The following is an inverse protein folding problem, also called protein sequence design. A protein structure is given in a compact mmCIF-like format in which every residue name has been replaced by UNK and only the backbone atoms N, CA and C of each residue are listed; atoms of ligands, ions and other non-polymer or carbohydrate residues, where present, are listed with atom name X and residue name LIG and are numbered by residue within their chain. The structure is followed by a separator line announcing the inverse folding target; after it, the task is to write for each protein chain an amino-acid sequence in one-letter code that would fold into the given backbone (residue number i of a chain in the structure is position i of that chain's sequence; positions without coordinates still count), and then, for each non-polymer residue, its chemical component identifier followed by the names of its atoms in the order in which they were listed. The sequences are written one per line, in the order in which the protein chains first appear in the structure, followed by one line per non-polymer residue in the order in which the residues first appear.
data_IF_344588280673
#
_entry.id   IF_344588280673
#
_cell.length_a   1.000
_cell.length_b   1.000
_cell.length_c   1.000
_cell.angle_alpha   90.00
_cell.angle_beta   90.00
_cell.angle_gamma   90.00
#
_symmetry.space_group_name_H-M   'P 1'
#
loop_
_entity.id
_entity.type
_entity.pdbx_description
1 polymer ?
#
# COMPACT_ATOMS: atom_id res chain seq x y z
N UNK A 1 17.55 -23.32 30.54
CA UNK A 1 17.31 -23.47 28.86
C UNK A 1 15.28 -23.59 28.72
N UNK A 2 15.08 -22.26 28.51
CA UNK A 2 13.58 -22.29 28.16
C UNK A 2 12.80 -22.35 26.61
N UNK A 3 12.94 -23.15 26.34
CA UNK A 3 12.10 -23.05 25.17
C UNK A 3 11.11 -22.01 24.42
N UNK A 4 11.73 -20.82 23.99
CA UNK A 4 11.27 -19.98 22.80
C UNK A 4 11.03 -20.80 21.78
N UNK A 5 9.12 -21.21 21.74
CA UNK A 5 8.53 -21.62 20.97
C UNK A 5 8.12 -20.54 20.13
N UNK A 6 8.72 -20.08 18.86
CA UNK A 6 8.43 -19.27 17.99
C UNK A 6 7.12 -19.07 17.65
N UNK A 7 6.36 -18.44 17.98
CA UNK A 7 4.62 -17.95 17.20
C UNK A 7 4.89 -17.78 15.94
N UNK A 8 5.02 -18.50 15.36
CA UNK A 8 4.59 -18.30 13.67
C UNK A 8 3.64 -17.30 13.34
N UNK A 9 4.08 -16.65 12.71
CA UNK A 9 3.07 -15.36 12.14
C UNK A 9 1.66 -15.44 11.80
N UNK A 10 0.95 -15.34 12.82
CA UNK A 10 -0.93 -15.67 12.52
C UNK A 10 -1.30 -15.31 11.06
N UNK A 11 -0.66 -14.55 10.22
CA UNK A 11 -0.91 -13.98 8.55
C UNK A 11 -0.52 -15.31 7.88
N UNK A 12 0.28 -16.78 8.29
CA UNK A 12 0.84 -17.60 7.28
C UNK A 12 -0.40 -18.23 6.60
N UNK A 13 -1.49 -18.21 7.91
CA UNK A 13 -2.75 -19.04 8.69
C UNK A 13 -3.75 -17.77 7.26
N UNK A 14 -3.96 -17.23 6.69
CA UNK A 14 -5.07 -16.34 6.22
C UNK A 14 -5.51 -16.67 4.31
N UNK A 15 -6.36 -16.68 4.35
CA UNK A 15 -6.65 -16.34 2.71
C UNK A 15 -6.09 -15.10 2.01
N UNK A 16 -5.50 -14.79 0.63
CA UNK A 16 -5.15 -13.95 0.35
C UNK A 16 -5.76 -13.45 -1.10
N UNK A 17 -6.14 -12.76 -1.22
CA UNK A 17 -7.13 -13.15 -2.77
C UNK A 17 -6.73 -11.48 -3.93
N UNK A 18 -6.64 -12.07 -4.84
CA UNK A 18 -5.75 -10.78 -5.77
C UNK A 18 -7.72 -10.79 -6.76
N UNK A 19 -8.04 -9.62 -7.47
CA UNK A 19 -9.32 -9.96 -7.82
C UNK A 19 -8.85 -8.49 -9.65
N UNK A 20 -9.43 -9.20 -10.57
CA UNK A 20 -9.65 -8.35 -11.34
C UNK A 20 -10.73 -8.40 -12.30
N UNK A 21 -11.57 -6.89 -11.88
CA UNK A 21 -12.80 -7.23 -12.05
C UNK A 21 -12.92 -6.39 -13.71
N UNK A 22 -13.06 -7.22 -14.97
CA UNK A 22 -13.54 -7.21 -15.86
C UNK A 22 -15.19 -6.26 -15.55
N UNK A 23 -15.57 -5.82 -16.73
CA UNK A 23 -16.88 -5.75 -17.24
C UNK A 23 -17.90 -6.65 -17.58
N UNK A 24 -17.95 -7.92 -18.25
CA UNK A 24 -18.51 -9.25 -18.08
C UNK A 24 -18.19 -10.37 -17.29
N UNK A 25 -16.66 -10.34 -16.86
CA UNK A 25 -16.33 -11.07 -15.95
C UNK A 25 -15.10 -10.37 -14.80
N UNK A 26 -15.61 -10.80 -13.42
CA UNK A 26 -14.62 -11.06 -12.70
C UNK A 26 -13.79 -12.41 -12.45
N UNK A 27 -12.20 -11.90 -12.91
CA UNK A 27 -11.23 -12.93 -11.92
C UNK A 27 -11.01 -12.87 -10.69
N UNK A 28 -10.89 -13.51 -9.83
CA UNK A 28 -10.71 -14.08 -8.15
C UNK A 28 -9.35 -14.87 -8.31
N UNK A 29 -8.29 -14.51 -7.65
CA UNK A 29 -7.23 -14.97 -7.31
C UNK A 29 -6.82 -15.96 -6.15
N UNK A 30 -6.84 -16.27 -5.06
CA UNK A 30 -7.03 -16.88 -3.90
C UNK A 30 -5.60 -17.67 -3.64
N UNK A 31 -5.21 -16.97 -3.01
CA UNK A 31 -4.13 -17.83 -2.28
C UNK A 31 -4.42 -18.71 -0.61
N UNK A 32 -4.74 -19.82 -1.25
CA UNK A 32 -5.17 -21.07 0.40
C UNK A 32 -3.94 -20.87 1.32
N UNK A 33 -3.86 -21.25 2.08
CA UNK A 33 -2.83 -21.33 3.08
C UNK A 33 -3.27 -22.97 3.67
N UNK A 34 -2.20 -23.33 4.00
CA UNK A 34 -2.01 -25.07 4.71
C UNK A 34 -1.47 -24.65 6.04
N UNK A 35 -1.65 -26.08 6.55
CA UNK A 35 -0.96 -26.06 8.07
C UNK A 35 0.25 -26.48 8.31
N UNK A 36 0.91 -27.03 7.11
CA UNK A 36 2.44 -27.24 7.24
C UNK A 36 2.88 -25.50 6.66
N UNK A 37 2.41 -24.49 6.75
CA UNK A 37 2.65 -23.25 6.31
C UNK A 37 2.80 -23.08 4.41
N UNK A 38 2.73 -24.03 3.72
CA UNK A 38 2.80 -23.92 2.32
C UNK A 38 1.70 -23.16 1.91
N UNK A 39 1.28 -23.16 0.96
CA UNK A 39 -0.32 -22.34 0.10
C UNK A 39 -0.12 -23.22 -1.40
N UNK A 40 -1.52 -23.19 -1.72
CA UNK A 40 -1.90 -23.64 -3.34
C UNK A 40 -2.73 -21.99 -3.55
N UNK A 41 -2.72 -21.89 -5.23
CA UNK A 41 -3.14 -20.87 -5.71
C UNK A 41 -4.77 -21.45 -6.18
N UNK A 42 -5.85 -20.84 -6.03
CA UNK A 42 -6.60 -20.98 -6.74
C UNK A 42 -7.74 -19.87 -7.15
N UNK A 43 -8.53 -20.29 -8.10
CA UNK A 43 -8.94 -19.46 -9.32
C UNK A 43 -10.69 -19.74 -9.12
N UNK A 44 -11.25 -18.46 -9.29
CA UNK A 44 -12.55 -18.18 -9.67
C UNK A 44 -13.02 -17.25 -10.46
N UNK A 45 -13.75 -18.07 -11.85
CA UNK A 45 -14.20 -16.49 -12.52
C UNK A 45 -15.67 -16.51 -12.93
N UNK A 46 -16.31 -15.65 -12.29
CA UNK A 46 -17.96 -15.12 -12.31
C UNK A 46 -18.16 -13.98 -12.89
N UNK A 47 -19.47 -13.85 -13.57
CA UNK A 47 -19.81 -12.86 -14.12
C UNK A 47 -19.83 -11.44 -13.54
N UNK A 48 -18.69 -10.37 -13.99
CA UNK A 48 -18.91 -8.56 -13.02
C UNK A 48 -20.51 -8.42 -12.41
N UNK A 49 -21.53 -8.82 -13.18
CA UNK A 49 -22.98 -8.72 -12.59
C UNK A 49 -23.77 -9.32 -13.29
N UNK A 50 -24.63 -9.86 -11.29
CA UNK A 50 -25.56 -11.18 -11.71
C UNK A 50 -26.47 -10.61 -10.15
N UNK A 51 -27.08 -9.91 -10.55
CA UNK A 51 -27.95 -8.86 -9.26
C UNK A 51 -28.84 -9.94 -8.92
N UNK A 52 -28.96 -11.47 -9.63
CA UNK A 52 -30.07 -12.42 -9.20
C UNK A 52 -29.55 -13.11 -7.64
N UNK A 53 -28.35 -13.28 -8.28
CA UNK A 53 -27.22 -14.11 -6.98
C UNK A 53 -26.47 -13.57 -5.85
N UNK A 54 -26.01 -11.48 -6.30
CA UNK A 54 -25.08 -11.95 -5.57
C UNK A 54 -25.13 -9.91 -5.99
N UNK A 55 -24.49 -9.13 -4.74
CA UNK A 55 -24.58 -7.66 -4.83
C UNK A 55 -22.95 -7.19 -5.27
N UNK A 56 -22.46 -7.89 -5.12
CA UNK A 56 -20.91 -7.92 -5.63
C UNK A 56 -19.82 -8.77 -6.23
N UNK A 57 -19.31 -8.88 -7.08
CA UNK A 57 -18.68 -10.04 -8.14
C UNK A 57 -17.16 -10.59 -7.17
N UNK A 58 -17.01 -9.62 -6.63
CA UNK A 58 -15.53 -9.59 -6.04
C UNK A 58 -15.67 -10.34 -4.61
N UNK A 59 -16.85 -10.03 -3.86
CA UNK A 59 -17.16 -10.66 -2.67
C UNK A 59 -17.51 -12.03 -2.54
N UNK A 60 -18.63 -11.93 -4.15
CA UNK A 60 -19.07 -13.60 -4.15
C UNK A 60 -18.14 -14.36 -4.21
N UNK A 61 -17.23 -14.20 -5.61
CA UNK A 61 -15.85 -14.69 -6.01
C UNK A 61 -15.32 -15.30 -4.44
N UNK A 62 -14.72 -14.68 -3.55
CA UNK A 62 -14.42 -14.23 -2.15
C UNK A 62 -14.72 -15.48 -1.50
N UNK A 63 -16.06 -15.41 -1.23
CA UNK A 63 -16.99 -16.34 -0.40
C UNK A 63 -16.82 -17.61 -1.02
N UNK A 64 -16.57 -17.65 -2.45
CA UNK A 64 -17.33 -19.22 -2.91
C UNK A 64 -15.65 -19.86 -2.94
N UNK A 65 -14.83 -19.05 -3.15
CA UNK A 65 -13.09 -19.65 -2.34
C UNK A 65 -12.92 -19.97 -1.02
N UNK A 66 -13.47 -19.31 -0.38
CA UNK A 66 -13.65 -19.79 1.58
C UNK A 66 -14.25 -20.79 1.48
N UNK A 67 -15.55 -21.01 0.61
CA UNK A 67 -16.39 -22.32 0.70
C UNK A 67 -17.37 -21.88 1.74
N UNK A 68 -17.71 -20.81 2.25
CA UNK A 68 -18.59 -19.80 3.15
C UNK A 68 -20.43 -20.25 2.77
N UNK A 69 -20.73 -20.78 3.20
CA UNK A 69 -22.49 -20.65 2.82
C UNK A 69 -23.21 -19.40 2.82
N UNK A 70 -24.45 -19.32 2.80
CA UNK A 70 -25.31 -18.48 2.69
C UNK A 70 -25.47 -17.91 4.00
N UNK A 71 -24.61 -16.29 4.57
CA UNK A 71 -25.55 -15.85 5.28
C UNK A 71 -24.49 -15.94 6.78
N UNK A 72 -22.73 -16.61 6.22
CA UNK A 72 -22.02 -16.33 6.85
C UNK A 72 -21.01 -15.37 6.33
N UNK A 73 -20.24 -14.71 7.21
CA UNK A 73 -19.42 -13.06 6.93
C UNK A 73 -18.35 -13.47 6.68
N UNK A 74 -17.47 -12.87 5.43
CA UNK A 74 -16.37 -12.71 5.22
C UNK A 74 -15.63 -12.08 6.30
N UNK A 75 -14.61 -12.71 7.53
CA UNK A 75 -13.91 -12.30 8.43
C UNK A 75 -13.19 -11.75 8.45
N UNK A 76 -12.05 -10.61 9.25
CA UNK A 76 -10.77 -10.52 9.13
C UNK A 76 -9.71 -11.94 9.22
N UNK A 77 -10.12 -12.51 10.34
CA UNK A 77 -8.97 -13.63 10.56
C UNK A 77 -9.45 -14.81 9.21
N UNK A 78 -10.31 -14.85 8.53
CA UNK A 78 -10.39 -15.89 7.05
C UNK A 78 -9.21 -14.66 6.02
N UNK A 79 -9.48 -13.54 5.90
CA UNK A 79 -8.73 -12.59 4.85
C UNK A 79 -7.66 -11.87 5.06
N UNK A 80 -6.28 -12.30 4.34
CA UNK A 80 -5.46 -11.21 5.60
C UNK A 80 -5.58 -9.50 4.57
N UNK A 81 -5.54 -8.33 5.34
CA UNK A 81 -5.59 -7.30 4.68
C UNK A 81 -3.99 -7.41 4.23
N UNK A 82 -3.46 -5.67 3.40
CA UNK A 82 -2.13 -5.45 3.23
C UNK A 82 -1.38 -5.57 4.91
N UNK A 83 0.13 -5.51 4.38
CA UNK A 83 0.78 -5.57 6.34
C UNK A 83 0.49 -4.91 7.15
N UNK A 84 0.39 -5.45 7.99
CA UNK A 84 0.01 -4.45 9.45
C UNK A 84 1.25 -3.90 9.71
N UNK A 85 0.90 -2.62 9.92
CA UNK A 85 1.67 -1.38 9.38
C UNK A 85 1.67 -0.84 10.52
N UNK A 86 3.04 -0.09 10.93
CA UNK A 86 2.88 0.80 12.77
C UNK A 86 3.67 2.47 11.42
N UNK A 87 2.76 3.27 12.27
CA UNK A 87 3.29 4.79 12.44
C UNK A 87 3.83 4.80 13.10
N UNK A 88 5.24 5.65 12.99
CA UNK A 88 6.19 6.30 13.79
C UNK A 88 6.01 7.95 13.58
N UNK A 89 5.54 8.59 14.62
CA UNK A 89 5.61 9.76 14.13
C UNK A 89 6.59 10.94 15.56
N UNK A 90 6.35 12.36 15.00
CA UNK A 90 7.02 12.73 15.91
C UNK A 90 5.84 13.16 17.10
N UNK A 91 6.53 13.25 18.42
CA UNK A 91 5.64 13.27 19.69
C UNK A 91 4.17 14.80 19.81
N UNK A 92 2.93 14.45 19.83
CA UNK A 92 2.37 15.61 19.73
C UNK A 92 1.86 15.36 18.18
N UNK A 93 1.82 14.38 17.57
CA UNK A 93 1.43 14.08 16.32
C UNK A 93 0.86 12.84 16.08
N UNK A 94 0.15 12.25 16.74
CA UNK A 94 -0.30 10.67 16.39
C UNK A 94 -0.98 10.49 16.03
N UNK A 95 -2.22 11.75 15.99
CA UNK A 95 -3.46 11.81 15.36
C UNK A 95 -3.31 12.60 14.23
N UNK A 96 -2.04 13.20 13.60
CA UNK A 96 -2.57 14.07 12.22
C UNK A 96 -2.73 13.20 10.87
N UNK A 97 -2.50 12.11 10.77
CA UNK A 97 -3.06 11.47 9.85
C UNK A 97 -4.88 10.69 10.02
N UNK A 98 -5.05 10.96 10.78
CA UNK A 98 -6.28 10.40 11.56
C UNK A 98 -7.07 11.98 11.53
N UNK A 99 -6.95 13.00 11.58
CA UNK A 99 -7.24 14.19 11.62
C UNK A 99 -6.94 14.11 10.03
N UNK A 100 -6.50 14.33 9.62
CA UNK A 100 -5.84 14.59 8.19
C UNK A 100 -6.12 15.74 7.88
N UNK A 101 -6.87 16.25 6.29
CA UNK A 101 -7.68 17.67 6.28
C UNK A 101 -8.96 18.23 6.94
N UNK A 102 -9.31 17.46 7.88
CA UNK A 102 -10.71 17.62 8.16
C UNK A 102 -11.60 17.39 6.90
N UNK A 103 -11.74 16.64 6.22
CA UNK A 103 -12.57 16.36 5.11
C UNK A 103 -13.89 15.49 5.84
N UNK A 104 -15.12 15.69 5.37
CA UNK A 104 -16.63 15.52 5.89
C UNK A 104 -17.24 15.15 4.43
N UNK A 105 -17.34 13.58 4.68
CA UNK A 105 -17.61 13.18 3.07
C UNK A 105 -19.48 14.13 3.06
N UNK A 106 -19.99 13.97 3.92
CA UNK A 106 -20.88 14.98 4.01
C UNK A 106 -21.03 16.35 5.24
N UNK A 107 -21.05 17.31 4.66
CA UNK A 107 -20.97 18.63 5.63
C UNK A 107 -21.48 19.16 6.78
N UNK A 108 -22.75 18.42 6.72
CA UNK A 108 -23.75 18.51 7.73
C UNK A 108 -24.15 16.95 8.45
N UNK A 109 -23.44 15.95 8.10
CA UNK A 109 -23.83 15.09 9.14
C UNK A 109 -23.11 15.50 10.60
N UNK A 110 -24.25 14.29 11.33
CA UNK A 110 -23.94 14.39 12.51
C UNK A 110 -23.11 13.07 13.02
N UNK A 111 -22.95 11.91 12.07
CA UNK A 111 -22.23 10.90 12.59
C UNK A 111 -21.25 11.00 11.21
N UNK A 112 -20.08 11.05 11.26
CA UNK A 112 -18.96 11.15 10.69
C UNK A 112 -18.10 9.69 10.26
N UNK A 113 -18.70 8.87 9.42
CA UNK A 113 -17.25 7.90 9.49
C UNK A 113 -16.38 8.02 8.81
N UNK A 114 -15.91 7.84 9.12
CA UNK A 114 -13.47 8.10 8.71
C UNK A 114 -13.63 7.09 7.53
N UNK A 115 -12.58 6.94 6.82
CA UNK A 115 -12.43 6.22 5.83
C UNK A 115 -11.10 5.31 6.98
N UNK A 116 -11.34 3.93 6.67
CA UNK A 116 -10.63 2.56 7.43
C UNK A 116 -9.12 3.00 7.63
N UNK A 117 -7.85 3.00 8.36
CA UNK A 117 -6.44 3.29 8.61
C UNK A 117 -6.07 2.29 8.10
N UNK A 118 -5.06 2.59 7.38
CA UNK A 118 -3.81 1.47 6.60
C UNK A 118 -2.69 0.97 7.90
N UNK A 119 -3.04 1.76 9.30
CA UNK A 119 -2.10 0.84 9.79
C UNK A 119 -2.61 0.97 11.30
N UNK A 120 -1.99 0.47 12.19
CA UNK A 120 -2.95 -0.59 12.98
C UNK A 120 -2.36 -0.11 14.43
N UNK A 121 -1.34 0.97 14.50
CA UNK A 121 -0.55 1.05 15.81
C UNK A 121 0.08 2.66 15.09
N UNK A 122 0.31 2.89 16.71
CA UNK A 122 0.61 4.58 16.47
C UNK A 122 2.06 4.79 17.43
N UNK A 123 3.24 4.76 17.05
CA UNK A 123 4.11 5.19 18.12
C UNK A 123 4.71 6.74 18.06
N UNK A 124 4.57 7.12 19.12
CA UNK A 124 5.05 8.80 19.19
C UNK A 124 6.80 8.50 19.70
N UNK A 125 7.53 9.26 18.54
CA UNK A 125 8.99 9.43 19.03
C UNK A 125 8.87 10.54 19.72
N UNK A 126 10.13 10.53 20.70
CA UNK A 126 10.27 11.70 21.51
C UNK A 126 11.81 12.35 20.68
N UNK A 127 11.16 13.50 19.90
CA UNK A 127 12.19 14.13 19.04
C UNK A 127 11.44 15.26 18.32
N UNK A 128 12.14 16.61 18.24
CA UNK A 128 11.74 17.59 17.54
C UNK A 128 13.01 18.27 16.95
N UNK A 129 12.50 18.52 15.40
CA UNK A 129 13.28 19.34 15.02
C UNK A 129 12.65 20.44 14.77
N UNK A 130 13.33 21.89 14.47
CA UNK A 130 12.64 23.20 14.51
C UNK A 130 12.20 23.21 12.74
N UNK A 131 11.75 24.00 12.38
CA UNK A 131 11.67 24.79 10.83
C UNK A 131 12.83 24.92 10.02
N UNK A 132 13.56 25.75 10.67
CA UNK A 132 15.03 26.09 10.29
C UNK A 132 16.05 24.92 10.80
N UNK A 133 15.69 23.84 11.34
CA UNK A 133 16.75 22.95 11.25
C UNK A 133 17.63 22.80 12.52
N UNK A 134 17.21 23.15 13.81
CA UNK A 134 17.38 23.35 14.74
C UNK A 134 17.00 22.20 15.69
N UNK A 135 17.88 21.42 16.47
CA UNK A 135 17.47 20.10 16.98
C UNK A 135 16.82 20.55 18.48
N UNK A 136 15.42 20.91 18.85
CA UNK A 136 15.13 21.10 19.97
C UNK A 136 14.47 20.36 20.96
N UNK A 137 14.05 19.11 20.63
CA UNK A 137 14.44 17.78 21.08
C UNK A 137 14.91 16.65 20.47
N UNK A 138 16.06 15.89 20.88
CA UNK A 138 17.29 14.83 20.70
C UNK A 138 16.10 13.61 20.17
N UNK A 139 16.47 13.02 19.09
CA UNK A 139 15.68 11.69 19.68
C UNK A 139 16.28 10.49 20.60
N UNK A 140 15.08 10.38 21.17
CA UNK A 140 15.47 9.19 22.31
C UNK A 140 15.18 7.98 21.35
N UNK A 141 16.37 7.83 20.85
CA UNK A 141 16.52 6.34 20.46
C UNK A 141 16.54 4.55 21.12
N UNK A 142 17.16 5.11 22.77
CA UNK A 142 16.70 4.01 23.65
C UNK A 142 15.12 3.85 23.83
N UNK A 143 14.25 5.00 24.10
CA UNK A 143 12.93 4.70 23.89
C UNK A 143 11.88 4.26 22.78
N UNK A 144 12.93 5.01 21.71
CA UNK A 144 12.06 4.31 20.44
C UNK A 144 12.17 3.11 20.31
N UNK A 145 13.61 2.01 20.60
CA UNK A 145 13.96 1.25 20.62
C UNK A 145 13.09 0.05 21.38
N UNK A 146 12.96 0.37 22.70
CA UNK A 146 11.57 -0.53 23.38
C UNK A 146 10.43 -0.45 22.83
N UNK A 147 9.77 1.24 22.32
CA UNK A 147 8.74 0.63 21.81
C UNK A 147 8.72 0.04 20.61
N UNK A 148 9.57 0.37 19.36
CA UNK A 148 9.74 -0.92 18.75
C UNK A 148 9.98 -2.43 18.76
N UNK A 149 10.24 -2.82 19.82
CA UNK A 149 10.67 -4.13 20.27
C UNK A 149 9.26 -4.72 20.71
N UNK A 150 8.37 -3.70 21.42
CA UNK A 150 7.01 -4.20 22.04
C UNK A 150 6.11 -4.58 20.56
N UNK A 151 6.25 -3.53 19.51
CA UNK A 151 5.37 -3.64 18.32
C UNK A 151 5.93 -4.56 17.42
N UNK A 152 6.78 -5.09 17.58
CA UNK A 152 7.52 -6.44 16.88
C UNK A 152 7.36 -7.11 17.35
N UNK A 153 7.14 -7.42 19.35
CA UNK A 153 6.57 -8.65 19.85
C UNK A 153 4.78 -9.15 19.81
N UNK A 154 4.31 -8.06 19.22
CA UNK A 154 3.33 -7.63 18.95
C UNK A 154 2.62 -8.62 17.20
N UNK A 155 3.62 -8.43 16.46
CA UNK A 155 3.54 -8.79 15.41
C UNK A 155 3.81 -8.31 14.19
N UNK A 156 3.89 -6.62 14.51
CA UNK A 156 4.28 -5.67 13.62
C UNK A 156 5.27 -5.96 12.90
N UNK A 157 5.39 -6.03 11.32
CA UNK A 157 6.83 -6.25 10.62
C UNK A 157 6.86 -5.23 9.58
N UNK A 158 6.21 -4.18 9.58
CA UNK A 158 6.03 -2.97 8.56
C UNK A 158 5.78 -1.65 9.42
N UNK A 159 7.02 -1.09 9.03
CA UNK A 159 6.91 0.48 9.88
C UNK A 159 6.72 1.95 8.36
N UNK A 160 5.98 2.64 8.76
CA UNK A 160 5.97 3.58 8.34
C UNK A 160 6.77 4.87 9.35
N UNK A 161 7.92 5.69 8.91
CA UNK A 161 8.74 6.66 9.77
C UNK A 161 8.44 8.36 9.12
N UNK A 162 7.23 9.41 9.70
CA UNK A 162 6.84 10.64 9.41
C UNK A 162 7.12 11.66 10.82
N UNK A 163 8.30 12.26 10.64
CA UNK A 163 9.08 13.23 11.62
C UNK A 163 8.34 14.67 10.95
N UNK A 164 8.00 15.65 11.64
CA UNK A 164 7.33 17.10 11.07
C UNK A 164 8.40 17.26 10.34
N UNK A 165 9.59 18.19 9.92
CA UNK A 165 10.33 18.25 8.95
C UNK A 165 11.20 17.47 8.34
N UNK A 166 11.17 15.90 8.57
CA UNK A 166 11.83 15.07 7.81
C UNK A 166 11.86 15.57 6.37
N UNK A 167 10.81 15.54 6.17
CA UNK A 167 10.92 16.37 4.45
C UNK A 167 12.59 16.74 4.19
N UNK A 168 13.24 17.27 5.18
CA UNK A 168 14.35 18.54 4.98
C UNK A 168 15.07 18.28 5.90
N UNK A 169 14.96 17.66 7.24
CA UNK A 169 16.15 17.18 7.94
C UNK A 169 15.79 15.59 8.86
N UNK A 170 16.91 15.27 7.97
CA UNK A 170 16.40 13.64 7.56
C UNK A 170 17.12 12.90 8.52
N UNK A 171 17.61 13.26 9.29
CA UNK A 171 18.67 13.07 10.68
C UNK A 171 17.73 11.89 11.66
N UNK A 172 17.10 11.87 11.91
CA UNK A 172 15.97 11.53 13.29
C UNK A 172 15.30 10.47 12.12
N UNK A 173 14.70 11.00 10.90
CA UNK A 173 14.10 9.70 10.02
C UNK A 173 15.46 8.50 9.91
N UNK A 174 16.19 8.72 9.58
CA UNK A 174 17.70 7.93 9.34
C UNK A 174 17.88 7.03 10.74
N UNK A 175 18.00 7.57 11.88
CA UNK A 175 18.04 7.03 13.16
C UNK A 175 17.05 6.08 13.23
N UNK A 176 15.73 6.80 13.29
CA UNK A 176 14.45 6.25 13.42
C UNK A 176 14.24 4.68 12.89
N UNK A 177 14.93 4.81 11.06
CA UNK A 177 14.61 3.66 10.21
C UNK A 177 16.21 2.72 10.50
N UNK A 178 17.18 2.79 10.87
CA UNK A 178 18.06 2.35 11.54
C UNK A 178 17.80 1.42 12.15
N UNK A 179 17.46 1.97 13.58
CA UNK A 179 16.74 1.24 14.63
C UNK A 179 15.39 0.45 14.45
N UNK A 180 14.41 0.47 13.42
CA UNK A 180 13.48 -0.46 13.42
C UNK A 180 14.10 -1.35 12.61
N UNK A 181 14.86 -1.61 11.73
CA UNK A 181 15.88 -2.64 10.70
C UNK A 181 16.73 -3.31 11.76
N UNK A 182 17.63 -2.78 12.95
CA UNK A 182 18.02 -3.61 14.10
C UNK A 182 17.21 -4.56 14.52
N UNK A 183 15.72 -3.92 15.12
CA UNK A 183 14.62 -4.65 15.46
C UNK A 183 14.29 -5.63 14.50
N UNK A 184 14.71 -5.87 13.96
CA UNK A 184 13.91 -6.65 12.52
C UNK A 184 12.51 -6.11 11.54
N UNK A 185 12.09 -5.23 11.85
CA UNK A 185 11.20 -4.85 11.08
C UNK A 185 11.70 -5.27 9.33
N UNK A 186 10.84 -5.78 8.47
CA UNK A 186 10.88 -6.32 6.98
C UNK A 186 10.91 -5.03 6.24
N UNK A 187 9.56 -4.33 6.66
CA UNK A 187 9.57 -3.45 5.67
C UNK A 187 9.55 -1.72 6.27
N UNK A 188 10.66 -1.09 6.16
CA UNK A 188 10.63 0.33 6.53
C UNK A 188 10.48 1.43 5.84
N UNK A 189 9.59 2.23 5.85
CA UNK A 189 9.68 2.96 5.02
C UNK A 189 9.15 4.87 5.77
N UNK A 190 10.53 5.04 5.13
CA UNK A 190 10.97 6.31 5.67
C UNK A 190 10.55 7.99 4.89
N UNK A 191 9.46 8.65 5.46
CA UNK A 191 8.90 9.42 4.53
C UNK A 191 10.05 10.63 3.55
N UNK A 192 11.30 10.68 3.96
CA UNK A 192 12.03 11.56 3.45
C UNK A 192 12.96 11.30 1.56
N UNK A 193 12.40 9.39 2.10
CA UNK A 193 13.08 8.98 0.83
C UNK A 193 11.57 8.37 0.22
N UNK A 194 10.35 8.14 0.89
CA UNK A 194 9.14 7.47 -0.17
C UNK A 194 8.60 8.79 -0.50
N UNK A 195 8.19 9.85 0.16
CA UNK A 195 7.83 11.06 -1.04
C UNK A 195 8.11 12.33 0.41
N UNK A 196 9.35 13.05 0.04
CA UNK A 196 10.11 13.96 0.45
C UNK A 196 9.01 15.41 0.00
N UNK A 197 7.88 15.32 0.55
CA UNK A 197 6.94 16.48 0.26
C UNK A 197 7.05 17.39 1.56
N UNK A 198 6.54 18.94 1.27
CA UNK A 198 6.31 19.49 2.74
C UNK A 198 5.10 19.17 3.57
N UNK A 199 4.24 18.77 3.39
CA UNK A 199 3.18 18.56 4.22
C UNK A 199 2.99 17.41 4.42
N UNK A 200 2.64 17.78 5.95
CA UNK A 200 3.06 16.57 7.02
C UNK A 200 1.71 14.90 6.48
N UNK A 201 0.71 15.62 6.44
CA UNK A 201 -0.11 14.42 6.48
C UNK A 201 0.03 13.70 4.88
N UNK A 202 -0.17 14.43 3.82
CA UNK A 202 -0.02 13.66 2.49
C UNK A 202 1.41 13.00 2.16
N UNK A 203 2.39 13.65 3.11
CA UNK A 203 3.91 12.94 2.83
C UNK A 203 3.54 11.29 3.73
N UNK A 204 2.91 11.91 5.04
CA UNK A 204 2.43 10.87 5.87
C UNK A 204 1.52 9.43 5.02
N UNK A 205 0.87 9.71 4.54
CA UNK A 205 -0.50 8.80 3.35
C UNK A 205 0.14 7.83 3.17
N UNK A 206 1.25 8.69 1.99
CA UNK A 206 2.16 8.32 1.17
C UNK A 206 2.80 7.26 1.33
N UNK A 207 3.37 7.40 2.88
CA UNK A 207 4.80 6.41 3.25
C UNK A 207 3.89 5.58 4.29
N UNK A 208 2.70 5.54 4.18
CA UNK A 208 1.85 4.41 5.38
C UNK A 208 1.66 3.58 4.44
N UNK A 209 0.80 3.87 2.76
CA UNK A 209 0.73 3.64 1.74
C UNK A 209 1.75 2.21 1.45
N UNK A 210 3.06 2.97 1.10
CA UNK A 210 4.39 2.31 0.62
C UNK A 210 4.62 1.04 1.85
N UNK A 211 4.64 1.69 3.26
CA UNK A 211 4.85 0.73 3.96
C UNK A 211 3.83 -0.41 3.56
N UNK A 212 2.62 -0.45 3.76
CA UNK A 212 1.63 -1.33 3.78
C UNK A 212 1.65 -2.00 1.98
N UNK A 213 1.67 -1.55 1.13
CA UNK A 213 1.88 -2.72 -0.03
C UNK A 213 3.04 -3.31 -0.41
N UNK A 214 4.51 -2.60 0.19
CA UNK A 214 5.45 -2.63 -0.89
C UNK A 214 5.89 -4.28 -0.32
N UNK A 215 5.23 -5.28 1.15
CA UNK A 215 5.31 -6.50 1.31
C UNK A 215 4.86 -6.86 0.45
N UNK A 216 3.84 -7.24 0.12
CA UNK A 216 2.83 -8.20 -0.74
C UNK A 216 3.50 -7.62 -2.11
N UNK A 217 3.73 -6.69 -2.81
CA UNK A 217 4.34 -6.56 -4.17
C UNK A 217 5.52 -6.95 -4.21
N UNK A 218 6.50 -6.67 -3.28
CA UNK A 218 7.77 -7.49 -3.22
C UNK A 218 7.62 -9.25 -3.36
N UNK A 219 6.76 -9.78 -3.02
CA UNK A 219 6.30 -11.20 -2.44
C UNK A 219 5.94 -11.39 -4.36
N UNK A 220 5.03 -11.04 -4.65
CA UNK A 220 4.89 -10.99 -5.86
C UNK A 220 5.90 -10.76 -7.36
N UNK A 221 6.75 -9.58 -7.03
CA UNK A 221 7.84 -9.75 -7.86
C UNK A 221 8.69 -10.32 -7.73
N UNK A 222 8.98 -11.19 -6.61
CA UNK A 222 10.10 -12.13 -6.61
C UNK A 222 9.69 -13.30 -7.21
N UNK A 223 8.33 -13.99 -6.89
CA UNK A 223 7.38 -15.18 -7.98
C UNK A 223 7.77 -14.76 -8.99
N UNK A 224 7.56 -14.15 -9.88
CA UNK A 224 7.75 -13.62 -11.40
C UNK A 224 8.75 -14.01 -11.34
N UNK A 225 10.13 -12.69 -10.52
CA UNK A 225 11.56 -13.02 -10.97
C UNK A 225 11.94 -14.75 -10.84
N UNK A 226 11.88 -15.60 -10.27
CA UNK A 226 11.98 -16.82 -10.15
C UNK A 226 11.87 -17.71 -11.08
N UNK A 227 10.53 -17.35 -11.93
CA UNK A 227 9.75 -18.05 -13.02
C UNK A 227 10.72 -17.84 -14.24
N UNK A 228 11.49 -16.44 -14.14
CA UNK A 228 12.08 -16.03 -15.79
C UNK A 228 13.54 -15.87 -14.97
N UNK A 229 14.15 -16.86 -14.85
CA UNK A 229 15.99 -16.38 -14.18
C UNK A 229 16.81 -16.22 -15.28
N UNK A 230 17.73 -15.43 -14.83
CA UNK A 230 17.93 -14.67 -15.78
C UNK A 230 17.73 -13.63 -16.81
N UNK A 231 16.48 -13.32 -16.55
CA UNK A 231 15.64 -12.15 -17.30
C UNK A 231 15.61 -10.92 -16.72
N UNK A 232 15.58 -9.91 -16.88
CA UNK A 232 16.04 -8.42 -16.42
C UNK A 232 14.40 -7.70 -16.78
N UNK A 233 13.90 -7.49 -15.41
CA UNK A 233 12.38 -7.51 -15.14
C UNK A 233 12.62 -6.05 -14.81
N UNK A 234 11.78 -4.97 -15.55
CA UNK A 234 10.99 -3.61 -15.46
C UNK A 234 9.42 -3.85 -15.09
N UNK A 235 9.53 -3.23 -14.42
CA UNK A 235 8.08 -2.68 -13.71
C UNK A 235 7.58 -0.98 -14.14
N UNK A 236 6.42 -1.14 -14.51
CA UNK A 236 6.05 0.60 -15.17
C UNK A 236 5.37 0.97 -13.61
N UNK A 237 5.71 2.44 -13.33
CA UNK A 237 5.50 3.10 -12.23
C UNK A 237 4.04 3.98 -12.18
N UNK A 238 3.83 4.24 -11.27
CA UNK A 238 2.22 5.07 -11.78
C UNK A 238 2.68 6.74 -11.93
N UNK A 239 3.98 7.17 -12.27
CA UNK A 239 4.69 8.23 -12.52
C UNK A 239 5.39 8.25 -14.19
N UNK A 240 4.60 6.93 -15.20
CA UNK A 240 4.91 6.41 -15.86
C UNK A 240 6.50 6.21 -16.56
N UNK A 241 7.05 6.20 -15.70
CA UNK A 241 8.29 5.10 -15.86
C UNK A 241 8.88 4.03 -15.20
N UNK A 242 9.83 3.82 -16.33
CA UNK A 242 10.38 2.06 -15.85
C UNK A 242 11.26 1.84 -14.59
N UNK A 243 10.85 1.09 -13.59
CA UNK A 243 11.76 0.97 -12.97
C UNK A 243 12.25 -0.79 -12.93
N UNK A 244 13.62 -0.93 -12.23
CA UNK A 244 14.18 -2.46 -12.16
C UNK A 244 13.04 -2.97 -10.79
N UNK A 245 12.77 -4.15 -11.11
CA UNK A 245 12.16 -5.04 -10.59
C UNK A 245 12.70 -5.01 -8.87
N UNK A 246 13.87 -5.04 -8.21
CA UNK A 246 14.33 -4.74 -7.08
C UNK A 246 13.97 -3.15 -6.37
N UNK A 247 13.75 -2.30 -7.30
CA UNK A 247 13.70 -1.12 -6.96
C UNK A 247 11.94 -0.25 -6.79
N UNK A 248 11.34 -1.68 -7.33
CA UNK A 248 9.65 -1.24 -7.42
C UNK A 248 8.74 -1.12 -6.34
N UNK A 249 8.29 -0.09 -5.45
CA UNK A 249 7.81 -0.03 -4.42
C UNK A 249 6.35 0.21 -4.05
N UNK A 250 5.48 0.07 -3.07
CA UNK A 250 4.36 -0.33 -2.96
C UNK A 250 3.41 1.02 -3.50
N UNK A 251 4.07 1.98 -3.32
CA UNK A 251 3.71 3.92 -3.57
C UNK A 251 3.61 3.54 -5.36
N UNK A 252 4.38 3.38 -5.78
CA UNK A 252 4.72 3.34 -7.34
C UNK A 252 3.92 2.46 -7.76
N UNK A 253 2.96 1.43 -7.41
CA UNK A 253 2.61 0.27 -8.38
C UNK A 253 1.17 0.79 -8.31
N UNK A 254 0.03 2.14 -7.38
CA UNK A 254 -1.40 2.17 -6.96
C UNK A 254 -1.97 2.52 -8.57
N UNK A 255 -1.10 3.81 -9.47
CA UNK A 255 -1.70 3.94 -10.76
C UNK A 255 -0.91 3.32 -11.77
N UNK A 256 -0.10 2.35 -11.71
CA UNK A 256 0.73 1.96 -12.84
C UNK A 256 0.52 1.16 -14.09
N UNK A 257 -0.96 0.51 -13.89
CA UNK A 257 -1.78 0.63 -15.09
C UNK A 257 -2.63 1.75 -15.56
N UNK A 258 -3.03 2.23 -15.82
CA UNK A 258 -3.34 3.41 -16.08
C UNK A 258 -1.84 4.22 -16.99
N UNK A 259 -1.28 4.39 -16.15
CA UNK A 259 -0.02 5.67 -16.34
C UNK A 259 1.08 4.76 -17.64
N UNK A 260 0.92 3.36 -17.99
CA UNK A 260 1.12 2.61 -18.60
C UNK A 260 0.21 2.63 -19.95
N UNK A 261 -0.92 2.58 -19.68
CA UNK A 261 -2.10 2.92 -20.66
C UNK A 261 -1.74 4.16 -21.67
N UNK A 262 -1.21 5.27 -20.79
CA UNK A 262 -1.04 6.54 -21.36
C UNK A 262 0.14 6.35 -22.25
N UNK A 263 1.43 5.92 -21.46
CA UNK A 263 2.54 6.13 -22.49
C UNK A 263 2.21 4.89 -23.29
N UNK A 264 1.78 4.12 -23.34
CA UNK A 264 1.08 3.22 -24.41
C UNK A 264 0.81 4.21 -25.77
N UNK A 265 -0.51 4.82 -25.31
CA UNK A 265 -0.97 5.38 -26.25
C UNK A 265 -0.51 6.55 -26.65
N UNK A 266 0.24 7.30 -26.11
CA UNK A 266 1.39 8.49 -26.45
C UNK A 266 2.40 7.78 -27.42
N UNK A 267 3.37 7.17 -27.08
CA UNK A 267 4.27 6.47 -28.50
C UNK A 267 3.27 6.14 -29.45
N UNK A 268 2.10 5.18 -29.06
CA UNK A 268 1.91 4.88 -30.59
C UNK A 268 1.29 5.49 -31.36
N UNK A 269 0.84 6.48 -31.01
CA UNK A 269 0.01 7.42 -31.33
C UNK A 269 1.21 8.37 -32.42
N UNK A 270 2.69 8.67 -31.88
CA UNK A 270 3.39 9.73 -32.09
C UNK A 270 4.38 9.13 -33.32
N UNK A 271 4.20 7.27 -33.24
CA UNK A 271 4.64 7.15 -34.37
C UNK A 271 3.79 6.52 -35.45
N UNK A 272 2.83 7.18 -35.25
CA UNK A 272 1.71 7.15 -35.99
C UNK A 272 1.44 8.45 -36.90
N UNK A 273 2.62 9.75 -36.48
CA UNK A 273 2.51 10.76 -36.68
C UNK A 273 1.45 11.89 -35.94
N UNK A 274 0.80 11.49 -34.98
CA UNK A 274 -0.21 12.32 -34.07
C UNK A 274 0.35 12.80 -32.96
N UNK A 275 0.55 13.98 -32.48
CA UNK A 275 0.76 14.19 -31.59
C UNK A 275 -0.01 14.92 -30.14
N UNK A 276 -1.41 14.96 -30.88
CA UNK A 276 -2.32 15.60 -29.91
C UNK A 276 -3.29 14.49 -30.03
N UNK A 277 -3.47 13.75 -28.50
CA UNK A 277 -4.61 12.58 -29.38
C UNK A 277 -5.38 12.36 -27.59
N UNK A 278 -6.48 11.88 -27.29
CA UNK A 278 -7.48 11.59 -26.40
C UNK A 278 -7.75 10.03 -26.74
N UNK A 279 -7.10 9.19 -25.41
CA UNK A 279 -7.12 7.89 -25.07
C UNK A 279 -8.26 7.90 -24.68
N UNK A 280 -8.83 6.44 -25.22
CA UNK A 280 -10.04 5.60 -24.12
C UNK A 280 -9.42 4.11 -23.90
N UNK A 281 -9.32 3.88 -22.88
CA UNK A 281 -9.20 3.05 -22.68
C UNK A 281 -10.72 2.18 -21.83
N UNK A 282 -11.23 1.17 -22.77
CA UNK A 282 -12.53 0.98 -22.22
C UNK A 282 -12.23 -0.78 -21.50
N UNK A 283 -12.52 -0.55 -20.52
CA UNK A 283 -12.31 -1.90 -19.50
C UNK A 283 -13.99 -2.22 -19.60
N UNK A 284 -14.16 -3.18 -18.65
CA UNK A 284 -15.56 -3.82 -18.54
C UNK A 284 -16.66 -2.84 -17.69
N UNK A 285 -15.79 -2.48 -16.53
CA UNK A 285 -16.24 -1.40 -15.58
C UNK A 285 -16.30 -0.37 -15.61
N UNK A 286 -14.79 0.46 -16.39
CA UNK A 286 -14.47 1.82 -16.26
C UNK A 286 -14.41 1.85 -17.29
N UNK A 287 -14.08 3.12 -17.66
CA UNK A 287 -13.66 3.51 -19.32
C UNK A 287 -12.55 4.99 -18.30
N UNK A 288 -11.10 4.67 -18.43
CA UNK A 288 -10.12 5.81 -17.96
C UNK A 288 -9.96 6.56 -19.52
N UNK A 289 -10.40 8.24 -19.35
CA UNK A 289 -10.45 9.10 -20.87
C UNK A 289 -8.90 9.71 -20.01
N UNK A 290 -7.55 9.65 -21.73
CA UNK A 290 -6.80 10.18 -21.31
C UNK A 290 -6.41 11.20 -22.46
N UNK A 291 -5.43 12.56 -21.94
CA UNK A 291 -5.27 13.29 -23.34
C UNK A 291 -3.58 13.35 -22.94
N UNK A 292 -3.14 13.88 -24.56
CA UNK A 292 -1.78 14.47 -24.50
C UNK A 292 -1.62 14.77 -25.90
N UNK A 293 -1.01 16.22 -25.61
CA UNK A 293 -0.75 17.05 -25.93
C UNK A 293 0.60 17.30 -26.70
N UNK A 294 1.59 16.46 -26.44
CA UNK A 294 3.16 16.62 -26.88
C UNK A 294 3.74 16.89 -25.32
N UNK A 295 3.02 16.87 -24.22
CA UNK A 295 3.86 16.84 -22.89
C UNK A 295 2.67 15.76 -22.43
N UNK A 296 3.64 15.13 -20.98
CA UNK A 296 2.80 14.39 -19.79
C UNK A 296 2.54 15.46 -18.81
N UNK A 297 0.97 16.07 -18.53
CA UNK A 297 0.25 16.28 -17.21
C UNK A 297 0.30 15.31 -16.64
N UNK A 298 1.10 16.24 -14.78
CA UNK A 298 1.43 15.47 -13.82
C UNK A 298 0.54 16.02 -12.80
N UNK A 299 0.10 15.26 -11.89
CA UNK A 299 -0.74 15.00 -10.66
C UNK A 299 0.52 15.02 -9.40
N UNK A 300 0.95 16.11 -8.97
CA UNK A 300 1.63 15.75 -7.59
C UNK A 300 0.94 14.92 -6.40
N UNK A 301 -0.56 15.11 -6.21
CA UNK A 301 -1.27 14.36 -4.83
C UNK A 301 -2.97 14.06 -5.68
N UNK A 302 -3.29 13.05 -5.30
CA UNK A 302 -4.41 12.48 -6.18
C UNK A 302 -4.91 11.72 -4.80
N UNK A 303 -6.00 11.25 -4.32
CA UNK A 303 -6.92 10.58 -3.50
C UNK A 303 -7.40 9.54 -4.72
N UNK A 304 -6.87 8.28 -3.80
CA UNK A 304 -7.64 6.74 -4.04
C UNK A 304 -7.99 6.52 -3.32
N UNK A 305 -8.98 5.60 -3.28
CA UNK A 305 -9.80 5.01 -2.41
C UNK A 305 -10.44 5.95 -1.16
N UNK A 306 -10.13 7.41 -1.57
CA UNK A 306 -10.12 7.79 0.18
C UNK A 306 -8.78 8.12 0.84
N UNK A 307 -7.72 7.75 0.50
CA UNK A 307 -6.54 7.92 1.06
C UNK A 307 -5.57 8.96 0.04
#
# INVERSE_FOLDING_TARGET
MSDRTTSASSYSSRWQFWIDRGGTFTDVVGRKPHADGSYSLVTHKLLSENPEQYKDAAVAGIRHLLGLKPGEAVTPELVGKGEPTLLITTKGFKDALRIAYQNRPRLFDRHIVLPELLYERVIEAQERVGAHGDVIEPLDEAHLKERLWAAYDAGLRSAAIVFMHGYRYTAHEEAAARIAREVGFTQVSASHTTSPMMKLVSRGDTTVVDAYLSPILRRYVSQVASEMPGVKLFFMQSSGGLTDAQMFQGKDAILSGPAGGIVGMARTAQLAGHDKVIGFDMGGTSTDVSHYAGEFEREFETQVAGV
#
